data_IF_445421274666
#
_entry.id   IF_445421274666
#
_cell.length_a   1.000
_cell.length_b   1.000
_cell.length_c   1.000
_cell.angle_alpha   90.00
_cell.angle_beta   90.00
_cell.angle_gamma   90.00
#
_symmetry.space_group_name_H-M   'P 1'
#
loop_
_entity.id
_entity.type
_entity.pdbx_description
1 polymer ?
#
# COMPACT_ATOMS: atom_id res chain seq x y z
N UNK A 1 -14.04 2.64 9.41
CA UNK A 1 -13.98 3.97 9.96
C UNK A 1 -12.40 3.14 10.43
N UNK A 2 -11.25 4.19 10.00
CA UNK A 2 -9.60 3.88 9.79
C UNK A 2 -9.92 3.73 11.64
N UNK A 3 -8.99 2.73 11.46
CA UNK A 3 -8.30 2.19 13.36
C UNK A 3 -6.74 3.30 13.34
N UNK A 4 -6.65 4.43 13.56
CA UNK A 4 -6.01 5.43 13.73
C UNK A 4 -4.90 5.29 15.16
N UNK A 5 -5.52 4.07 16.08
CA UNK A 5 -4.99 3.58 16.95
C UNK A 5 -3.31 3.17 16.45
N UNK A 6 -3.40 2.10 15.25
CA UNK A 6 -2.46 1.26 14.56
C UNK A 6 -1.33 2.72 14.10
N UNK A 7 -1.88 3.58 13.36
CA UNK A 7 -0.92 4.64 12.94
C UNK A 7 0.12 5.41 13.13
N UNK A 8 0.76 6.53 13.10
CA UNK A 8 1.74 7.15 13.15
C UNK A 8 1.76 8.15 12.34
N UNK A 9 0.60 8.98 12.21
CA UNK A 9 -0.26 10.27 11.88
C UNK A 9 0.97 11.34 11.88
N UNK A 10 1.87 10.87 12.34
CA UNK A 10 3.22 12.23 12.72
C UNK A 10 4.03 12.27 11.03
N UNK A 11 3.69 11.47 10.23
CA UNK A 11 3.74 11.43 8.65
C UNK A 11 3.03 12.18 7.65
N UNK A 12 1.98 12.25 8.30
CA UNK A 12 0.91 12.84 6.96
C UNK A 12 1.16 14.87 6.71
N UNK A 13 1.99 15.51 7.24
CA UNK A 13 2.18 16.43 7.41
C UNK A 13 3.56 16.45 6.00
N UNK A 14 4.59 15.94 6.49
CA UNK A 14 5.75 15.14 5.42
C UNK A 14 5.37 14.98 3.76
N UNK A 15 4.03 14.14 4.18
CA UNK A 15 3.52 13.83 2.49
C UNK A 15 2.54 14.38 2.40
N UNK A 16 1.93 15.57 2.90
CA UNK A 16 0.86 16.53 2.18
C UNK A 16 2.19 17.33 1.49
N UNK A 17 3.07 17.34 1.35
CA UNK A 17 4.59 17.91 0.79
C UNK A 17 4.41 17.06 -0.89
N UNK A 18 4.13 16.33 -1.01
CA UNK A 18 4.56 15.91 -2.18
C UNK A 18 2.98 15.67 -3.24
N UNK A 19 2.91 16.61 -3.61
CA UNK A 19 1.80 16.64 -4.87
C UNK A 19 1.33 15.72 -5.78
N UNK A 20 2.25 14.74 -6.19
CA UNK A 20 1.56 14.07 -6.83
C UNK A 20 1.63 12.56 -5.56
N UNK A 21 1.30 12.91 -4.88
CA UNK A 21 0.61 11.87 -3.75
C UNK A 21 -0.87 11.92 -3.62
N UNK A 22 -1.44 10.44 -4.37
CA UNK A 22 -3.14 10.51 -4.11
C UNK A 22 -3.51 9.93 -2.73
N UNK A 23 -2.95 8.79 -3.09
CA UNK A 23 -3.23 7.94 -1.54
C UNK A 23 -1.87 7.93 -0.47
N UNK A 24 -2.59 8.55 0.98
CA UNK A 24 -1.56 8.86 2.03
C UNK A 24 -1.15 7.01 2.22
N UNK A 25 0.24 6.60 2.60
CA UNK A 25 0.91 5.66 2.86
C UNK A 25 0.45 5.52 4.68
N UNK A 26 0.09 4.11 4.84
CA UNK A 26 0.15 3.45 6.22
C UNK A 26 1.11 3.67 6.53
N UNK A 27 1.57 4.05 8.27
CA UNK A 27 2.81 3.90 8.61
C UNK A 27 2.49 3.67 9.92
N UNK A 28 2.62 2.34 10.38
CA UNK A 28 2.46 1.72 11.57
C UNK A 28 3.01 2.66 12.77
N UNK A 29 2.17 2.36 14.07
CA UNK A 29 2.41 3.47 15.26
C UNK A 29 3.84 3.18 16.11
N UNK A 30 4.54 2.30 15.20
CA UNK A 30 5.69 1.25 16.05
C UNK A 30 6.94 1.64 14.55
N UNK A 31 6.21 2.00 13.60
CA UNK A 31 7.42 1.92 12.37
C UNK A 31 8.95 2.35 12.77
N UNK A 32 8.80 3.45 12.99
CA UNK A 32 9.91 4.34 13.65
C UNK A 32 10.86 3.94 14.24
N UNK A 33 10.40 3.17 15.33
CA UNK A 33 11.42 2.25 16.84
C UNK A 33 11.42 1.18 16.35
N UNK A 34 10.96 0.02 15.27
CA UNK A 34 10.96 -1.32 14.29
C UNK A 34 12.91 -1.19 14.21
N UNK A 35 13.09 -2.67 14.65
CA UNK A 35 14.72 -2.58 14.00
C UNK A 35 14.87 -2.74 12.62
N UNK A 36 13.83 -2.89 11.92
CA UNK A 36 14.08 -2.83 10.41
C UNK A 36 12.61 -1.67 9.59
N UNK A 37 12.87 -0.48 9.62
CA UNK A 37 11.89 0.47 8.81
C UNK A 37 11.57 -0.50 7.66
N UNK A 38 10.58 -1.16 7.29
CA UNK A 38 9.80 -1.96 5.99
C UNK A 38 8.97 -1.26 5.85
N UNK A 39 9.15 -0.76 4.53
CA UNK A 39 8.33 -0.57 3.38
C UNK A 39 7.72 -1.67 2.55
N UNK A 40 6.52 -1.73 2.58
CA UNK A 40 6.04 -3.19 1.60
C UNK A 40 5.59 -2.09 0.24
N UNK A 41 5.55 -2.94 -1.05
CA UNK A 41 4.99 -1.26 -2.13
C UNK A 41 4.15 -2.82 -2.76
N UNK A 42 2.95 -2.36 -3.02
CA UNK A 42 1.82 -2.97 -3.74
C UNK A 42 1.95 -2.43 -5.12
N UNK A 43 1.33 -2.95 -5.76
CA UNK A 43 1.29 -2.57 -7.32
C UNK A 43 0.19 -1.37 -7.53
N UNK A 44 -0.81 -1.82 -6.81
CA UNK A 44 -2.23 -0.63 -6.79
C UNK A 44 -3.51 -1.52 -6.20
N UNK A 45 -4.62 -0.95 -6.14
CA UNK A 45 -5.58 -1.83 -5.17
C UNK A 45 -6.87 -2.25 -6.54
N UNK A 46 -7.59 -2.70 -6.20
CA UNK A 46 -8.51 -3.62 -6.88
C UNK A 46 -9.98 -2.93 -6.65
N UNK A 47 -10.80 -2.05 -7.45
CA UNK A 47 -12.16 -1.55 -7.27
C UNK A 47 -13.25 -2.53 -7.95
N UNK A 48 -13.24 -3.65 -6.70
CA UNK A 48 -14.46 -4.38 -7.06
C UNK A 48 -15.72 -4.28 -5.90
N UNK A 49 -16.91 -4.75 -6.38
CA UNK A 49 -18.15 -4.96 -5.43
C UNK A 49 -18.06 -6.29 -4.42
N UNK A 50 -19.23 -6.03 -3.65
CA UNK A 50 -18.73 -7.67 -2.41
C UNK A 50 -18.75 -9.17 -3.35
N UNK A 51 -18.99 -8.33 -4.85
CA UNK A 51 -18.98 -10.28 -5.80
C UNK A 51 -17.72 -10.55 -6.30
N UNK A 52 -16.69 -9.19 -6.27
CA UNK A 52 -15.59 -9.26 -6.81
C UNK A 52 -15.54 -8.48 -8.03
N UNK A 53 -16.67 -8.23 -8.46
CA UNK A 53 -16.82 -7.77 -10.26
C UNK A 53 -16.52 -6.36 -10.16
N UNK A 54 -16.10 -5.61 -11.21
CA UNK A 54 -15.56 -4.58 -11.15
C UNK A 54 -16.72 -3.42 -11.22
N UNK A 55 -16.03 -2.45 -9.83
CA UNK A 55 -17.00 -1.36 -9.52
C UNK A 55 -16.92 0.44 -9.96
N UNK A 56 -17.26 0.54 -10.58
CA UNK A 56 -17.03 2.26 -11.49
C UNK A 56 -17.43 3.29 -10.08
N UNK A 57 -18.11 2.60 -9.69
CA UNK A 57 -18.76 3.51 -8.09
C UNK A 57 -17.70 3.83 -7.29
N UNK A 58 -16.71 2.61 -6.60
CA UNK A 58 -16.15 1.65 -5.62
C UNK A 58 -14.58 2.69 -6.37
N UNK A 59 -14.35 2.42 -7.45
CA UNK A 59 -13.18 3.08 -8.19
C UNK A 59 -13.11 4.92 -8.13
N UNK A 60 -14.58 5.37 -8.09
CA UNK A 60 -14.80 6.87 -7.97
C UNK A 60 -14.02 7.12 -6.79
N UNK A 61 -14.88 6.53 -5.73
CA UNK A 61 -14.62 6.63 -4.20
C UNK A 61 -13.08 6.35 -4.02
N UNK A 62 -11.93 5.51 -4.50
CA UNK A 62 -10.72 5.25 -4.08
C UNK A 62 -10.30 6.47 -4.64
N UNK A 63 -10.56 7.07 -5.96
CA UNK A 63 -9.69 7.60 -6.51
C UNK A 63 -10.02 9.34 -5.83
N UNK A 64 -10.85 9.96 -5.07
CA UNK A 64 -11.47 10.92 -4.55
C UNK A 64 -11.15 10.93 -2.46
N UNK A 65 -10.71 9.61 -2.70
CA UNK A 65 -10.36 9.31 -1.00
C UNK A 65 -8.77 9.25 -0.76
N UNK A 66 -8.06 10.17 0.06
CA UNK A 66 -6.57 10.79 0.04
C UNK A 66 -6.43 8.84 1.27
N UNK A 67 -7.13 8.28 1.84
CA UNK A 67 -6.80 7.39 3.02
C UNK A 67 -7.16 6.11 2.35
N UNK A 68 -7.58 5.89 0.71
CA UNK A 68 -7.56 4.93 0.25
C UNK A 68 -6.80 3.77 1.07
N UNK A 69 -5.15 4.13 0.99
CA UNK A 69 -4.81 2.50 1.54
C UNK A 69 -5.21 2.45 2.49
N UNK A 70 -5.05 3.34 3.33
CA UNK A 70 -5.33 3.14 5.04
C UNK A 70 -6.78 2.32 5.06
N UNK A 71 -7.74 2.85 4.37
CA UNK A 71 -9.22 2.23 4.44
C UNK A 71 -9.17 0.35 3.95
N UNK A 72 -8.51 0.23 2.65
CA UNK A 72 -8.15 -0.87 2.31
C UNK A 72 -7.16 -1.91 3.38
N UNK A 73 -6.38 -1.33 4.28
CA UNK A 73 -5.80 -2.42 4.98
C UNK A 73 -6.66 -2.18 6.34
N UNK A 74 -7.36 -1.20 6.64
CA UNK A 74 -8.17 -1.41 7.92
C UNK A 74 -9.00 -2.33 7.91
N UNK A 75 -9.46 -2.25 6.49
CA UNK A 75 -10.65 -3.39 6.37
C UNK A 75 -9.75 -5.00 6.19
N UNK A 76 -8.82 -4.91 6.25
CA UNK A 76 -8.33 -6.66 6.21
C UNK A 76 -7.74 -6.70 7.60
N UNK A 77 -7.82 -5.48 8.57
CA UNK A 77 -7.41 -6.06 10.26
C UNK A 77 -8.80 -6.50 10.44
N UNK A 78 -10.23 -5.72 9.93
CA UNK A 78 -11.21 -6.06 10.94
C UNK A 78 -11.70 -7.75 10.18
N UNK A 79 -11.75 -7.55 9.17
CA UNK A 79 -12.31 -9.28 8.46
C UNK A 79 -11.60 -10.74 9.23
N UNK A 80 -12.45 -11.27 8.95
CA UNK A 80 -12.12 -12.83 9.65
C UNK A 80 -11.09 -14.05 8.13
N UNK A 81 -11.91 -13.10 6.57
CA UNK A 81 -11.39 -13.08 5.93
C UNK A 81 -10.41 -11.96 5.12
N UNK A 82 -9.14 -12.45 5.17
CA UNK A 82 -8.67 -11.12 4.43
C UNK A 82 -8.04 -11.99 2.73
N UNK A 83 -7.73 -10.84 2.46
CA UNK A 83 -7.23 -10.76 0.73
C UNK A 83 -5.80 -12.06 0.84
N UNK A 84 -5.78 -13.22 0.27
CA UNK A 84 -4.53 -13.76 0.21
C UNK A 84 -3.06 -13.47 0.23
N UNK A 85 -3.29 -12.60 -0.11
CA UNK A 85 -1.53 -11.72 -0.38
C UNK A 85 -0.97 -11.05 1.23
N UNK A 86 -2.32 -10.31 1.83
CA UNK A 86 -2.19 -10.34 2.94
C UNK A 86 -1.49 -11.30 3.84
N UNK A 87 -2.67 -11.75 3.96
CA UNK A 87 -2.22 -13.51 4.92
C UNK A 87 -1.25 -14.20 4.28
N UNK A 88 -0.65 -14.17 3.20
CA UNK A 88 0.93 -14.76 3.08
C UNK A 88 1.78 -13.77 3.67
N UNK A 89 1.48 -12.61 3.07
CA UNK A 89 2.33 -11.38 3.86
C UNK A 89 2.43 -11.54 5.54
N UNK A 90 1.44 -11.83 6.33
CA UNK A 90 1.53 -11.96 7.27
C UNK A 90 2.14 -13.12 7.99
N UNK A 91 1.58 -14.52 7.66
CA UNK A 91 2.10 -15.94 8.13
C UNK A 91 3.92 -15.87 7.51
N UNK A 92 3.85 -15.16 6.54
CA UNK A 92 5.57 -15.00 6.35
C UNK A 92 6.16 -13.88 7.25
N UNK A 93 6.15 -13.09 7.79
CA UNK A 93 6.61 -11.96 8.54
C UNK A 93 6.70 -12.02 9.65
N UNK A 94 5.41 -12.54 10.10
CA UNK A 94 4.85 -12.91 11.86
C UNK A 94 4.54 -13.95 12.28
N UNK A 95 4.50 -15.14 11.23
CA UNK A 95 4.58 -16.10 11.54
C UNK A 95 3.08 -16.75 12.11
N UNK A 96 2.20 -16.14 11.88
CA UNK A 96 0.41 -16.07 12.02
C UNK A 96 -0.59 -15.10 10.85
N UNK A 97 -1.65 -15.70 11.27
CA UNK A 97 -2.59 -14.82 10.49
C UNK A 97 -4.22 -14.65 11.05
N UNK A 98 -3.85 -14.21 12.90
CA UNK A 98 -5.00 -14.06 13.33
C UNK A 98 -4.66 -12.59 13.46
N UNK A 99 -5.92 -12.18 13.96
CA UNK A 99 -6.34 -10.57 14.28
C UNK A 99 -5.11 -9.77 14.86
N UNK A 100 -4.95 -10.62 16.17
CA UNK A 100 -3.30 -10.02 16.72
C UNK A 100 -1.90 -9.96 16.14
N UNK A 101 -1.99 -10.93 15.45
CA UNK A 101 -0.93 -11.54 14.11
C UNK A 101 -0.66 -10.33 13.14
N UNK A 102 -1.96 -9.87 12.35
CA UNK A 102 -1.84 -8.93 11.51
C UNK A 102 -1.94 -7.50 12.72
N UNK A 103 -2.44 -7.07 13.38
CA UNK A 103 -2.00 -5.79 14.25
C UNK A 103 -0.47 -5.57 14.52
N UNK A 104 0.63 -7.29 15.02
CA UNK A 104 1.62 -7.10 15.24
C UNK A 104 2.34 -6.45 13.82
N UNK A 105 1.94 -6.91 12.81
CA UNK A 105 3.04 -6.63 11.06
C UNK A 105 2.57 -5.27 11.10
N UNK A 106 1.13 -4.74 10.94
CA UNK A 106 0.83 -3.59 10.51
C UNK A 106 0.97 -2.37 11.43
N UNK A 107 1.34 -2.78 12.96
CA UNK A 107 2.43 -1.46 13.60
C UNK A 107 3.44 -1.54 13.27
N UNK A 108 4.26 -2.46 12.72
CA UNK A 108 5.56 -2.19 12.62
C UNK A 108 6.44 -1.46 11.09
N UNK A 109 5.70 -1.88 10.09
CA UNK A 109 5.22 -1.59 8.63
C UNK A 109 5.20 -0.08 8.35
N UNK A 110 5.53 0.16 6.96
CA UNK A 110 4.92 0.71 6.42
C UNK A 110 4.23 0.14 4.71
N UNK A 111 3.67 0.75 4.59
CA UNK A 111 2.82 0.25 3.17
C UNK A 111 2.42 1.20 2.30
N UNK A 112 2.64 1.19 0.99
CA UNK A 112 2.02 1.83 -0.52
C UNK A 112 2.22 1.17 -1.39
N UNK A 113 1.06 2.05 -2.13
CA UNK A 113 0.57 1.22 -3.42
C UNK A 113 1.35 2.10 -4.50
N UNK A 114 1.96 1.59 -5.18
CA UNK A 114 2.85 2.07 -6.47
C UNK A 114 2.32 3.20 -7.26
N UNK A 115 1.15 2.32 -7.48
CA UNK A 115 -0.06 2.99 -8.84
C UNK A 115 -0.89 3.47 -8.23
N UNK A 116 -1.46 4.58 -8.09
CA UNK A 116 -2.06 5.32 -7.03
C UNK A 116 -3.69 6.34 -8.25
N UNK A 117 -2.91 6.64 -9.20
CA UNK A 117 -3.24 7.50 -9.91
C UNK A 117 -4.91 6.71 -11.05
N UNK A 118 -4.70 5.20 -10.93
CA UNK A 118 -5.62 4.62 -11.95
C UNK A 118 -5.79 3.21 -11.07
N UNK A 119 -7.25 2.90 -10.50
CA UNK A 119 -7.88 2.21 -9.87
C UNK A 119 -7.68 0.68 -11.05
N UNK A 120 -7.31 -0.55 -11.03
CA UNK A 120 -7.50 -1.59 -11.82
C UNK A 120 -8.92 -2.40 -11.53
N UNK A 121 -9.70 -2.36 -12.41
CA UNK A 121 -11.35 -3.10 -12.30
C UNK A 121 -10.88 -4.55 -12.56
N UNK A 122 -9.88 -4.85 -13.61
CA UNK A 122 -9.80 -6.36 -13.77
C UNK A 122 -8.75 -6.64 -13.76
N UNK A 123 -7.88 -8.12 -13.64
CA UNK A 123 -6.71 -8.41 -14.41
C UNK A 123 -6.15 -7.88 -15.84
N UNK A 124 -7.29 -8.25 -16.18
CA UNK A 124 -7.31 -8.05 -17.91
C UNK A 124 -6.84 -6.14 -18.45
N UNK A 125 -6.96 -5.13 -17.42
CA UNK A 125 -6.35 -4.24 -16.93
C UNK A 125 -5.17 -3.64 -16.57
N UNK A 126 -4.45 -4.10 -16.12
CA UNK A 126 -3.30 -4.19 -15.56
C UNK A 126 -2.39 -3.02 -16.23
N UNK A 127 -1.88 -2.62 -15.13
CA UNK A 127 -0.79 -1.23 -15.38
C UNK A 127 0.24 -1.23 -16.62
N UNK A 128 0.63 -0.08 -17.52
CA UNK A 128 1.06 -0.26 -18.27
C UNK A 128 2.68 0.36 -18.15
N UNK A 129 3.72 0.25 -18.94
CA UNK A 129 5.02 0.37 -18.28
C UNK A 129 5.04 1.93 -18.46
N UNK A 130 3.98 2.91 -18.94
CA UNK A 130 3.82 4.27 -18.56
C UNK A 130 2.92 4.74 -17.20
N UNK A 131 2.25 3.61 -16.07
CA UNK A 131 1.66 4.35 -15.74
C UNK A 131 2.69 3.65 -14.36
N UNK A 132 3.99 2.74 -14.15
CA UNK A 132 4.91 2.71 -13.72
C UNK A 132 6.25 4.11 -13.92
N UNK A 133 6.43 4.48 -14.92
CA UNK A 133 7.14 5.86 -14.94
C UNK A 133 6.46 6.78 -14.33
N UNK A 134 5.17 7.30 -14.49
CA UNK A 134 4.57 8.63 -14.08
C UNK A 134 4.55 8.04 -12.54
N UNK A 135 4.44 6.68 -11.58
CA UNK A 135 4.65 6.24 -10.22
C UNK A 135 5.84 6.46 -9.50
N UNK A 136 6.81 6.52 -10.46
CA UNK A 136 8.06 6.39 -10.17
C UNK A 136 8.86 7.68 -9.07
N UNK A 137 8.61 8.58 -9.52
CA UNK A 137 9.04 10.15 -8.96
C UNK A 137 8.27 10.20 -7.62
N UNK A 138 7.05 10.38 -7.85
CA UNK A 138 6.11 9.87 -6.28
C UNK A 138 6.84 9.12 -4.95
N UNK A 139 7.10 8.21 -5.87
CA UNK A 139 7.69 6.67 -4.87
C UNK A 139 8.89 6.63 -4.25
N UNK A 140 9.74 7.94 -4.98
CA UNK A 140 11.12 8.29 -4.64
C UNK A 140 10.82 9.31 -3.58
N UNK A 141 10.04 10.42 -3.67
CA UNK A 141 9.52 10.99 -1.98
C UNK A 141 8.88 10.57 -1.38
N UNK A 142 8.35 9.65 -1.63
CA UNK A 142 7.75 8.51 0.18
C UNK A 142 8.56 8.13 0.40
N UNK A 143 9.86 7.45 -0.16
CA UNK A 143 11.01 6.77 0.28
C UNK A 143 11.75 7.83 1.10
N UNK A 144 12.04 9.38 1.01
CA UNK A 144 12.62 9.88 1.19
C UNK A 144 12.06 10.42 2.70
N UNK A 145 10.95 10.38 2.67
CA UNK A 145 9.73 11.15 3.92
C UNK A 145 10.40 9.62 4.89
N UNK A 146 9.90 8.61 4.68
CA UNK A 146 9.77 7.25 5.43
C UNK A 146 11.74 6.49 5.97
N UNK A 147 12.37 6.63 4.96
CA UNK A 147 13.34 6.40 4.94
C UNK A 147 13.65 4.89 5.52
N UNK A 148 13.04 4.13 4.85
CA UNK A 148 12.68 2.45 5.25
C UNK A 148 14.45 1.99 5.08
N UNK A 149 14.66 0.91 5.70
CA UNK A 149 15.63 0.11 5.76
C UNK A 149 15.95 -0.78 4.59
N UNK A 150 14.49 -1.61 4.51
CA UNK A 150 14.23 -2.55 3.70
C UNK A 150 12.47 -1.99 3.04
N UNK A 151 12.84 -2.59 1.85
CA UNK A 151 11.65 -2.29 0.83
C UNK A 151 11.05 -3.63 0.28
N UNK A 152 9.77 -3.97 0.50
CA UNK A 152 9.41 -5.42 -0.10
C UNK A 152 8.67 -4.90 -0.85
N UNK A 153 8.97 -5.21 -2.14
CA UNK A 153 8.04 -5.16 -3.60
C UNK A 153 7.16 -6.32 -3.81
N UNK A 154 5.74 -6.14 -3.83
CA UNK A 154 4.92 -7.19 -4.36
C UNK A 154 4.46 -7.29 -5.99
N UNK A 155 4.77 -8.39 -6.45
CA UNK A 155 4.17 -8.60 -7.40
C UNK A 155 5.39 -9.04 -8.71
N UNK A 156 5.68 -9.52 -9.62
CA UNK A 156 6.22 -9.67 -10.70
C UNK A 156 6.42 -8.87 -11.69
N UNK A 157 5.63 -8.11 -11.88
CA UNK A 157 5.36 -6.89 -12.70
C UNK A 157 5.73 -6.05 -12.46
N UNK A 158 6.12 -5.55 -10.96
CA UNK A 158 6.66 -4.63 -10.31
C UNK A 158 8.18 -4.60 -10.83
N UNK A 159 8.74 -6.56 -10.14
CA UNK A 159 9.76 -6.41 -10.59
C UNK A 159 10.69 -5.38 -12.02
N UNK A 160 9.91 -6.10 -12.84
CA UNK A 160 10.41 -5.71 -14.07
C UNK A 160 10.62 -4.06 -14.29
N UNK A 161 9.35 -3.04 -14.00
CA UNK A 161 9.02 -1.60 -13.73
C UNK A 161 10.47 -1.53 -12.70
N UNK A 162 10.73 -1.74 -11.84
CA UNK A 162 11.47 -1.30 -10.70
C UNK A 162 13.35 -1.20 -11.77
N UNK A 163 13.78 -2.67 -12.41
CA UNK A 163 14.73 -3.21 -13.34
C UNK A 163 15.08 -1.34 -14.71
N UNK A 164 13.45 -0.94 -15.17
CA UNK A 164 13.81 0.47 -15.92
C UNK A 164 13.98 1.10 -15.41
N UNK A 165 13.69 1.57 -14.38
CA UNK A 165 14.33 2.73 -13.73
C UNK A 165 15.19 3.16 -13.24
N UNK A 166 15.93 2.16 -12.82
CA UNK A 166 17.08 2.07 -12.47
C UNK A 166 18.40 2.14 -13.77
N UNK A 167 17.94 2.37 -14.70
CA UNK A 167 18.45 2.10 -16.15
C UNK A 167 18.82 3.68 -17.10
N UNK A 168 18.14 4.40 -16.18
CA UNK A 168 17.91 6.18 -16.33
C UNK A 168 18.88 7.12 -15.18
#
# INVERSE_FOLDING_TARGET
>A
MINHKLLDTSYDKPFDAIESLQWLPWVGREYRTAPRQLLIVGESCYAQDEKGNPSPETEADFLQDRDTTRGVLNCNLEKEDTWKVYTRLCNTLVGGNEIEDRKKLWERVAYYYLIQNRVMQTLNNAPQKEDYRHAWPCFLEVVKVLKPTDCLVLGTRNETAFGFSMEQ
#
